data_IF_792336496846
#
_entry.id   IF_792336496846
#
_cell.length_a   1.000
_cell.length_b   1.000
_cell.length_c   1.000
_cell.angle_alpha   90.00
_cell.angle_beta   90.00
_cell.angle_gamma   90.00
#
_symmetry.space_group_name_H-M   'P 1'
#
loop_
_entity.id
_entity.type
_entity.pdbx_description
1 polymer ?
#
# COMPACT_ATOMS: atom_id res chain seq x y z
N UNK A 1 -18.31 14.61 -44.81
CA UNK A 1 -19.84 15.12 -44.94
C UNK A 1 -19.27 17.10 -44.72
N UNK A 2 -19.55 17.27 -46.13
CA UNK A 2 -18.90 18.85 -45.69
C UNK A 2 -20.42 19.89 -45.73
N UNK A 3 -20.23 20.51 -44.11
CA UNK A 3 -20.88 21.34 -44.20
C UNK A 3 -20.62 22.83 -43.78
N UNK A 4 -21.60 23.87 -44.76
CA UNK A 4 -21.34 25.09 -44.80
C UNK A 4 -22.35 25.71 -44.14
N UNK A 5 -21.77 26.84 -43.18
CA UNK A 5 -22.42 27.51 -42.13
C UNK A 5 -22.26 28.97 -42.12
N UNK A 6 -23.26 30.03 -42.03
CA UNK A 6 -22.47 31.39 -41.21
C UNK A 6 -22.51 31.37 -40.11
N UNK A 7 -20.99 32.19 -39.46
CA UNK A 7 -21.33 32.17 -38.53
C UNK A 7 -21.10 33.73 -38.19
N UNK A 8 -21.90 34.31 -36.92
CA UNK A 8 -22.28 36.10 -36.82
C UNK A 8 -21.43 36.40 -35.59
N UNK A 9 -20.33 36.70 -35.46
CA UNK A 9 -19.35 36.82 -34.11
C UNK A 9 -19.82 38.70 -34.29
N UNK A 10 -20.31 39.25 -33.25
CA UNK A 10 -20.76 41.01 -33.02
C UNK A 10 -21.09 41.31 -35.18
N UNK A 11 -20.98 42.13 -35.08
CA UNK A 11 -20.46 42.54 -36.62
C UNK A 11 -20.02 41.62 -37.85
N UNK A 12 -19.01 40.57 -37.41
CA UNK A 12 -18.87 40.37 -38.27
C UNK A 12 -19.43 39.41 -38.79
N UNK A 13 -19.12 38.20 -39.93
CA UNK A 13 -20.06 37.41 -40.70
C UNK A 13 -18.90 36.49 -40.97
N UNK A 14 -18.58 34.87 -41.30
CA UNK A 14 -17.93 34.23 -41.57
C UNK A 14 -18.68 32.63 -42.29
N UNK A 15 -17.86 33.12 -43.30
CA UNK A 15 -18.76 31.54 -44.11
C UNK A 15 -17.60 31.04 -43.62
N UNK A 16 -18.00 29.99 -42.91
CA UNK A 16 -17.24 28.75 -42.17
C UNK A 16 -17.36 27.34 -43.05
N UNK A 17 -16.54 26.63 -43.59
CA UNK A 17 -16.44 25.32 -43.95
C UNK A 17 -15.91 24.33 -42.86
N UNK A 18 -16.71 23.32 -42.42
CA UNK A 18 -16.40 22.38 -41.96
C UNK A 18 -16.94 21.10 -42.49
N UNK A 19 -15.07 20.27 -42.32
CA UNK A 19 -14.97 18.72 -43.25
C UNK A 19 -14.92 18.20 -41.68
N UNK A 20 -15.70 17.18 -41.65
CA UNK A 20 -15.59 16.31 -40.63
C UNK A 20 -14.83 14.77 -41.29
N UNK A 21 -13.11 14.86 -40.99
CA UNK A 21 -12.37 13.39 -41.97
C UNK A 21 -12.68 12.30 -40.92
N UNK A 22 -12.75 12.36 -40.06
CA UNK A 22 -13.12 10.87 -39.19
C UNK A 22 -13.58 10.86 -38.16
N UNK A 23 -14.81 10.16 -37.85
CA UNK A 23 -15.59 10.02 -36.29
C UNK A 23 -15.51 9.12 -35.75
N UNK A 24 -14.83 9.13 -34.44
CA UNK A 24 -14.38 8.12 -33.82
C UNK A 24 -15.48 8.11 -32.04
N UNK A 25 -15.76 6.90 -32.01
CA UNK A 25 -16.45 7.36 -30.23
C UNK A 25 -15.39 7.72 -29.37
N UNK A 26 -15.75 8.86 -28.34
CA UNK A 26 -14.76 9.18 -27.43
C UNK A 26 -14.20 8.35 -26.57
N UNK A 27 -14.55 7.26 -26.39
CA UNK A 27 -13.94 5.88 -25.52
C UNK A 27 -12.92 5.48 -26.23
N UNK A 28 -12.77 5.18 -27.90
CA UNK A 28 -11.61 4.79 -28.67
C UNK A 28 -10.50 5.80 -29.00
N UNK A 29 -11.23 7.06 -29.14
CA UNK A 29 -10.26 7.84 -28.98
C UNK A 29 -9.46 8.18 -27.63
N UNK A 30 -10.16 8.06 -26.62
CA UNK A 30 -9.42 8.45 -25.02
C UNK A 30 -8.66 7.24 -24.72
N UNK A 31 -9.03 5.67 -25.55
CA UNK A 31 -8.09 4.41 -25.57
C UNK A 31 -6.84 4.84 -26.22
N UNK A 32 -7.13 5.40 -27.59
CA UNK A 32 -5.11 5.43 -28.20
C UNK A 32 -4.35 6.37 -27.70
N UNK A 33 -4.99 7.71 -26.94
CA UNK A 33 -4.58 8.72 -25.95
C UNK A 33 -3.92 8.39 -24.64
N UNK A 34 -4.31 7.09 -24.06
CA UNK A 34 -3.61 6.55 -23.32
C UNK A 34 -2.36 5.95 -23.19
N UNK A 35 -2.44 5.20 -25.16
CA UNK A 35 -1.02 4.40 -25.26
C UNK A 35 -0.44 4.65 -25.68
N UNK A 36 -0.45 6.25 -26.48
CA UNK A 36 0.56 7.10 -26.90
C UNK A 36 1.17 7.68 -25.77
N UNK A 37 -0.01 8.31 -24.59
CA UNK A 37 0.78 9.02 -23.13
C UNK A 37 1.59 8.05 -22.65
N UNK A 38 2.81 7.68 -23.05
CA UNK A 38 3.80 6.98 -22.58
C UNK A 38 3.65 6.76 -20.78
N UNK A 39 3.77 5.69 -20.05
CA UNK A 39 3.42 5.87 -18.84
C UNK A 39 4.08 6.29 -17.99
N UNK A 40 3.41 7.31 -17.36
CA UNK A 40 3.57 8.21 -16.06
C UNK A 40 3.30 7.48 -14.97
N UNK A 41 4.52 7.01 -14.67
CA UNK A 41 4.26 6.63 -12.98
C UNK A 41 4.53 7.78 -12.38
N UNK A 42 3.57 7.95 -10.94
CA UNK A 42 3.43 8.39 -10.65
C UNK A 42 4.63 8.77 -9.08
N UNK A 43 4.55 9.69 -8.73
CA UNK A 43 5.72 9.93 -7.88
C UNK A 43 5.43 8.53 -7.02
N UNK A 44 6.35 7.97 -7.11
CA UNK A 44 5.97 6.87 -5.64
C UNK A 44 6.43 6.68 -4.70
N UNK A 45 5.64 6.33 -2.87
CA UNK A 45 6.25 6.48 -1.89
C UNK A 45 7.52 5.83 -1.91
N UNK A 46 8.33 6.22 -1.07
CA UNK A 46 9.55 5.68 -0.45
C UNK A 46 9.52 3.99 -0.41
N UNK A 47 10.40 3.38 -0.90
CA UNK A 47 10.40 1.93 -0.42
C UNK A 47 9.35 1.15 -1.69
N UNK A 48 8.45 1.92 -2.45
CA UNK A 48 7.42 1.22 -2.85
C UNK A 48 8.40 -0.12 -3.98
N UNK A 49 7.78 -1.29 -3.80
CA UNK A 49 8.57 -2.22 -4.84
C UNK A 49 7.57 -2.67 -5.77
N UNK A 50 6.29 -2.25 -6.11
CA UNK A 50 5.19 -2.50 -6.94
C UNK A 50 4.45 -1.52 -6.62
N UNK A 51 3.77 -1.68 -8.18
CA UNK A 51 2.61 -0.11 -7.45
C UNK A 51 1.97 -1.04 -8.95
N UNK A 52 0.65 -0.80 -8.88
CA UNK A 52 -0.21 -1.30 -9.73
C UNK A 52 -1.58 -0.33 -9.91
N UNK A 53 -2.25 -0.01 -11.12
CA UNK A 53 -3.55 1.08 -11.19
C UNK A 53 -4.87 0.35 -12.08
N UNK A 54 -5.61 0.30 -12.08
CA UNK A 54 -6.33 -0.26 -12.85
C UNK A 54 -8.17 0.56 -12.69
N UNK A 55 -8.54 1.39 -13.42
CA UNK A 55 -9.53 2.26 -13.04
C UNK A 55 -9.29 3.20 -11.87
N UNK A 56 -10.02 3.54 -11.15
CA UNK A 56 -10.00 4.37 -10.05
C UNK A 56 -8.77 3.60 -8.77
N UNK A 57 -8.82 2.22 -8.74
CA UNK A 57 -8.19 1.38 -7.81
C UNK A 57 -6.34 1.57 -8.35
N UNK A 58 -5.85 1.66 -7.09
CA UNK A 58 -4.53 1.70 -7.28
C UNK A 58 -3.77 1.39 -6.07
N UNK A 59 -2.55 0.08 -6.06
CA UNK A 59 -2.45 -0.78 -4.91
C UNK A 59 -0.68 -0.27 -5.03
N UNK A 60 -0.34 0.40 -3.70
CA UNK A 60 1.06 0.45 -3.66
C UNK A 60 1.22 -0.69 -2.79
N UNK A 61 2.73 -1.58 -3.07
CA UNK A 61 3.96 -2.24 -2.00
C UNK A 61 4.35 -1.89 -1.51
N UNK A 62 4.60 -1.00 -0.10
CA UNK A 62 6.01 -0.44 0.30
C UNK A 62 6.36 -1.39 1.32
N UNK A 63 7.80 -1.82 1.35
CA UNK A 63 8.84 -2.30 1.62
C UNK A 63 9.95 -1.63 2.85
N UNK A 64 9.61 -2.05 4.33
CA UNK A 64 10.65 -1.29 5.32
C UNK A 64 11.71 -2.44 5.63
N UNK A 65 12.89 -1.71 5.50
CA UNK A 65 14.02 -2.63 5.81
C UNK A 65 14.20 -3.10 7.01
N UNK A 66 14.73 -4.47 7.44
CA UNK A 66 14.55 -4.40 8.79
C UNK A 66 15.37 -3.63 10.13
N UNK A 67 15.08 -2.99 10.82
CA UNK A 67 14.74 -2.05 11.74
C UNK A 67 14.14 -2.24 13.02
N UNK A 68 15.49 -1.64 14.03
CA UNK A 68 14.56 -1.28 15.57
C UNK A 68 13.82 0.33 15.18
N UNK A 69 12.40 -0.29 16.22
CA UNK A 69 11.69 1.08 16.16
C UNK A 69 11.12 0.87 17.38
N UNK A 70 10.49 2.52 18.00
CA UNK A 70 10.41 2.89 19.13
C UNK A 70 8.81 2.83 18.91
N UNK A 71 7.63 1.73 19.24
CA UNK A 71 6.68 2.11 19.26
C UNK A 71 5.70 1.94 20.83
N UNK A 72 4.27 2.60 20.66
CA UNK A 72 3.40 2.92 21.65
C UNK A 72 2.64 1.40 21.78
N UNK A 73 2.74 0.16 22.98
CA UNK A 73 1.86 -1.03 22.91
C UNK A 73 1.74 -0.58 24.49
N UNK A 74 0.68 -0.24 25.13
CA UNK A 74 0.07 0.27 26.35
C UNK A 74 1.57 0.44 27.32
N UNK A 75 2.56 1.27 26.86
CA UNK A 75 3.81 1.33 27.01
C UNK A 75 4.79 1.78 26.15
N UNK A 76 5.87 2.47 25.92
CA UNK A 76 7.38 3.05 25.02
C UNK A 76 8.15 1.39 24.62
N UNK A 77 8.26 0.46 24.09
CA UNK A 77 9.05 -0.25 23.35
C UNK A 77 9.86 -0.37 22.57
N UNK A 78 11.15 -0.48 22.28
CA UNK A 78 12.32 -0.73 21.30
C UNK A 78 12.20 -1.63 20.73
N UNK A 79 11.71 -2.09 19.28
CA UNK A 79 11.48 -3.76 19.21
C UNK A 79 12.12 -3.84 17.75
N UNK A 80 12.99 -4.44 17.68
CA UNK A 80 13.25 -5.39 16.14
C UNK A 80 12.48 -5.82 15.65
N UNK A 81 12.58 -5.79 13.82
CA UNK A 81 11.78 -6.34 13.02
C UNK A 81 12.27 -6.49 11.86
N UNK A 82 12.22 -7.55 11.27
CA UNK A 82 12.50 -7.99 9.73
C UNK A 82 11.82 -7.27 8.98
N UNK A 83 12.46 -7.54 7.13
CA UNK A 83 11.56 -6.78 6.29
C UNK A 83 10.30 -6.53 6.90
N UNK A 84 9.12 -5.24 6.22
CA UNK A 84 7.69 -5.34 6.70
C UNK A 84 7.71 -4.72 5.15
N UNK A 85 6.60 -5.17 4.87
CA UNK A 85 5.73 -5.15 3.63
C UNK A 85 4.63 -4.49 3.86
N UNK A 86 3.91 -3.63 3.83
CA UNK A 86 2.79 -3.06 3.41
C UNK A 86 1.80 -3.00 1.90
N UNK A 87 0.70 -3.28 2.40
CA UNK A 87 -0.02 -3.18 0.60
C UNK A 87 -0.91 -2.22 0.71
N UNK A 88 -0.66 -1.11 0.42
CA UNK A 88 -1.42 -0.30 0.90
C UNK A 88 -2.95 0.23 -0.65
N UNK A 89 -4.00 0.04 -0.28
CA UNK A 89 -5.14 -0.41 -1.21
C UNK A 89 -6.21 1.43 -1.54
N UNK A 90 -6.02 1.90 -2.76
CA UNK A 90 -6.89 3.22 -2.75
C UNK A 90 -7.93 3.27 -3.58
N UNK A 91 -9.47 3.18 -3.75
CA UNK A 91 -10.22 3.38 -4.40
C UNK A 91 -10.47 4.87 -4.73
N UNK A 92 -10.76 5.65 -6.07
CA UNK A 92 -9.79 6.97 -6.54
C UNK A 92 -8.53 7.69 -5.29
N UNK A 93 -9.38 8.82 -4.83
CA UNK A 93 -8.25 9.19 -3.29
C UNK A 93 -8.00 8.66 -1.92
N UNK A 94 -8.99 7.74 -1.70
CA UNK A 94 -9.47 7.68 -0.26
C UNK A 94 -8.89 6.16 -0.25
N UNK A 95 -7.96 5.99 1.37
CA UNK A 95 -7.77 5.06 1.39
C UNK A 95 -8.62 3.61 1.53
N UNK A 96 -8.73 2.34 1.23
CA UNK A 96 -9.71 1.46 0.72
C UNK A 96 -9.12 0.38 2.70
N UNK A 97 -9.73 0.94 3.47
CA UNK A 97 -8.88 0.55 4.87
C UNK A 97 -8.65 -0.96 5.41
N UNK A 98 -10.32 -1.47 4.68
CA UNK A 98 -10.60 -3.04 4.79
C UNK A 98 -9.53 -3.60 4.25
N UNK A 99 -8.63 -3.21 2.92
CA UNK A 99 -7.91 -3.69 2.35
C UNK A 99 -6.49 -3.95 2.18
N UNK A 100 -5.88 -2.34 2.97
CA UNK A 100 -4.84 -2.82 3.49
C UNK A 100 -4.21 -3.91 4.42
N UNK A 101 -3.17 -4.38 3.95
CA UNK A 101 -1.97 -5.17 4.50
C UNK A 101 -0.90 -4.93 5.08
N UNK A 102 -0.72 -5.35 6.39
CA UNK A 102 0.94 -5.76 6.87
C UNK A 102 1.44 -7.25 6.89
N UNK A 103 2.68 -7.77 6.55
CA UNK A 103 3.52 -8.80 6.81
C UNK A 103 4.78 -8.47 6.71
N UNK A 104 5.50 -9.49 7.50
CA UNK A 104 6.76 -9.61 7.40
C UNK A 104 7.69 -10.30 5.97
N UNK A 105 9.06 -10.74 6.18
CA UNK A 105 10.08 -10.81 5.20
C UNK A 105 10.69 -10.95 5.77
N UNK A 106 11.73 -12.31 5.77
CA UNK A 106 13.11 -12.34 6.66
C UNK A 106 14.31 -12.30 4.84
N UNK A 107 14.04 -11.73 3.99
CA UNK A 107 14.77 -11.28 2.97
C UNK A 107 13.88 -9.96 2.03
N UNK A 108 14.79 -9.20 1.30
CA UNK A 108 14.19 -8.34 0.69
C UNK A 108 13.09 -8.65 -0.35
N UNK A 109 12.15 -8.33 -0.67
CA UNK A 109 10.90 -8.33 -1.64
C UNK A 109 11.67 -8.37 -3.06
N UNK A 110 11.78 -9.48 -4.11
CA UNK A 110 12.19 -9.81 -5.47
C UNK A 110 10.77 -9.69 -6.14
N UNK A 111 10.07 -10.40 -6.46
CA UNK A 111 9.17 -10.99 -7.42
C UNK A 111 7.74 -11.11 -6.32
N UNK A 112 6.25 -11.64 -7.24
CA UNK A 112 5.12 -11.41 -6.78
C UNK A 112 4.78 -13.35 -6.29
N UNK A 113 5.85 -14.16 -6.53
CA UNK A 113 5.87 -15.48 -5.98
C UNK A 113 6.22 -15.45 -4.47
N UNK A 114 6.68 -14.43 -3.96
CA UNK A 114 7.91 -14.41 -2.53
C UNK A 114 6.55 -14.71 -1.66
N UNK A 115 7.15 -15.65 -0.38
CA UNK A 115 6.41 -15.60 0.52
C UNK A 115 6.03 -14.80 1.44
N UNK A 116 5.30 -14.58 2.16
CA UNK A 116 5.15 -13.50 3.07
C UNK A 116 5.50 -14.23 4.73
N UNK A 117 5.14 -14.26 5.57
CA UNK A 117 4.96 -13.97 6.82
C UNK A 117 4.17 -13.14 7.92
N UNK A 118 3.61 -13.87 8.43
CA UNK A 118 2.39 -13.30 9.58
C UNK A 118 2.95 -12.35 10.62
N UNK A 119 3.09 -10.92 10.92
CA UNK A 119 3.21 -9.93 11.71
C UNK A 119 2.79 -10.56 13.29
N UNK A 120 3.73 -10.56 13.82
CA UNK A 120 3.53 -10.54 15.64
C UNK A 120 3.07 -9.09 16.60
N UNK A 121 2.36 -8.48 15.20
CA UNK A 121 1.97 -7.42 15.38
C UNK A 121 0.03 -7.45 16.32
N UNK A 122 -0.31 -6.75 17.51
CA UNK A 122 -1.48 -6.69 17.66
C UNK A 122 -2.35 -5.68 16.62
N UNK A 123 -3.81 -5.13 16.22
CA UNK A 123 -4.47 -4.44 15.47
C UNK A 123 -4.40 -5.28 14.28
N UNK A 124 -3.73 -6.57 14.19
CA UNK A 124 -4.03 -7.11 13.25
C UNK A 124 -4.74 -8.51 12.86
N UNK A 125 -5.16 -8.77 11.49
CA UNK A 125 -5.51 -10.07 11.58
C UNK A 125 -4.49 -11.11 11.16
N UNK A 126 -4.71 -12.40 10.87
CA UNK A 126 -4.08 -13.38 10.74
C UNK A 126 -3.99 -13.43 8.73
N UNK A 127 -4.89 -12.48 8.41
CA UNK A 127 -4.75 -12.71 6.49
C UNK A 127 -4.15 -10.96 6.48
N UNK A 128 -3.43 -10.74 7.67
CA UNK A 128 -2.26 -9.02 7.69
C UNK A 128 -3.20 -8.42 7.38
N UNK A 129 -4.74 -8.08 7.42
CA UNK A 129 -5.13 -6.90 7.20
C UNK A 129 -5.33 -6.10 8.81
N UNK A 130 -5.13 -4.79 8.05
CA UNK A 130 -4.90 -3.81 9.51
C UNK A 130 -6.21 -3.11 9.65
N UNK A 131 -6.51 -3.48 10.98
CA UNK A 131 -7.12 -2.62 11.97
C UNK A 131 -6.85 -0.84 11.95
N UNK A 132 -7.69 -0.01 11.21
CA UNK A 132 -7.10 0.92 10.65
C UNK A 132 -8.05 2.03 11.85
N UNK A 133 -9.19 1.71 12.61
CA UNK A 133 -9.46 2.32 13.65
C UNK A 133 -10.18 3.69 12.96
N UNK A 134 -10.01 4.70 13.36
CA UNK A 134 -10.00 6.16 13.13
C UNK A 134 -8.25 6.89 12.76
N UNK A 135 -8.08 5.90 12.14
CA UNK A 135 -6.94 6.63 11.44
C UNK A 135 -6.97 7.25 10.11
N UNK A 136 -6.43 8.33 10.32
CA UNK A 136 -6.69 9.80 9.18
C UNK A 136 -5.74 9.61 8.47
N UNK A 137 -5.31 10.05 7.30
CA UNK A 137 -4.61 9.84 6.12
C UNK A 137 -4.53 11.10 5.70
N UNK A 138 -3.36 12.26 5.72
CA UNK A 138 -3.45 13.16 4.88
C UNK A 138 -1.89 12.83 3.75
N UNK A 139 -2.32 14.04 2.71
CA UNK A 139 -1.20 14.15 1.47
C UNK A 139 -2.19 14.69 0.35
N UNK A 140 -1.38 15.31 -0.75
CA UNK A 140 -1.61 15.84 -1.60
C UNK A 140 -2.11 14.53 -2.92
N UNK A 141 -0.59 13.89 -2.85
CA UNK A 141 -0.64 12.80 -3.65
C UNK A 141 -1.08 11.50 -3.21
N UNK A 142 -1.42 10.05 -3.95
CA UNK A 142 -1.60 9.28 -3.92
C UNK A 142 -0.14 8.47 -2.80
N UNK A 143 1.14 8.79 -3.21
CA UNK A 143 2.38 8.20 -2.45
C UNK A 143 2.19 9.10 -1.36
N UNK A 144 2.42 10.04 -1.18
CA UNK A 144 2.50 10.71 0.10
C UNK A 144 1.32 10.66 0.96
N UNK A 145 0.03 10.45 0.74
CA UNK A 145 -0.89 9.65 1.78
C UNK A 145 -0.55 8.22 1.76
N UNK A 146 -0.33 7.26 1.41
CA UNK A 146 0.47 6.10 1.44
C UNK A 146 1.27 6.32 2.37
N UNK A 147 2.50 6.84 2.66
CA UNK A 147 3.75 7.51 3.53
C UNK A 147 2.96 7.48 4.88
N UNK A 148 1.94 8.41 4.65
CA UNK A 148 0.82 8.77 5.74
C UNK A 148 0.50 8.04 6.45
N UNK A 149 -0.47 6.97 5.48
CA UNK A 149 -1.27 5.62 6.33
C UNK A 149 0.37 4.78 6.93
N UNK A 150 1.17 4.48 6.28
CA UNK A 150 2.30 3.63 7.19
C UNK A 150 3.29 4.04 8.27
N UNK A 151 3.44 5.74 8.29
CA UNK A 151 3.17 6.53 9.29
C UNK A 151 2.51 6.35 10.84
N UNK A 152 1.33 6.50 10.27
CA UNK A 152 -0.07 6.54 10.89
C UNK A 152 -0.33 5.29 11.79
N UNK A 153 0.01 3.83 11.05
CA UNK A 153 0.20 2.86 11.59
C UNK A 153 1.32 2.51 12.65
N UNK A 154 2.24 2.92 12.34
CA UNK A 154 3.42 3.09 13.44
C UNK A 154 3.02 3.81 14.56
N UNK A 155 2.48 5.35 14.45
CA UNK A 155 2.05 6.33 15.52
C UNK A 155 0.89 5.54 15.46
N UNK A 156 0.32 4.36 16.04
CA UNK A 156 -0.93 3.88 16.23
C UNK A 156 -0.40 3.48 17.73
N UNK A 157 -1.26 3.58 18.75
CA UNK A 157 -1.39 2.97 20.05
C UNK A 157 -1.87 1.65 19.85
N UNK A 158 -0.69 0.84 19.61
CA UNK A 158 -0.92 -1.02 20.12
C UNK A 158 -1.58 -1.28 21.05
N UNK A 159 -2.87 -2.07 21.13
CA UNK A 159 -3.13 -2.44 22.49
C UNK A 159 -3.21 -4.11 22.47
N UNK A 160 -3.77 -5.15 23.74
CA UNK A 160 -4.09 -6.70 23.46
C UNK A 160 -5.52 -6.97 22.40
N UNK A 161 -6.20 -5.78 21.56
CA UNK A 161 -6.77 -6.07 20.84
C UNK A 161 -6.57 -7.35 19.45
N UNK A 162 -7.21 -7.91 19.49
CA UNK A 162 -6.96 -8.99 18.00
C UNK A 162 -5.38 -9.80 18.25
N UNK A 163 -5.13 -9.46 19.93
CA UNK A 163 -3.65 -10.32 20.24
C UNK A 163 -3.67 -11.66 19.73
N UNK A 164 -5.17 -12.22 20.31
CA UNK A 164 -4.76 -13.87 20.18
C UNK A 164 -4.87 -14.19 18.33
N UNK A 165 -5.17 -13.21 17.42
CA UNK A 165 -4.92 -13.24 15.88
C UNK A 165 -3.22 -13.62 15.51
N UNK A 166 -2.64 -12.50 16.45
CA UNK A 166 -1.39 -13.17 15.45
C UNK A 166 0.34 -12.93 16.81
N UNK A 167 -0.13 -11.71 17.77
CA UNK A 167 0.83 -11.93 19.00
C UNK A 167 0.69 -13.66 19.96
N UNK A 168 -0.20 -13.65 20.83
CA UNK A 168 -0.35 -14.52 21.35
C UNK A 168 -0.27 -15.77 20.60
N UNK A 169 0.15 -16.32 19.08
CA UNK A 169 0.69 -17.37 19.02
C UNK A 169 1.92 -17.49 18.84
N UNK A 170 2.72 -16.21 18.39
CA UNK A 170 3.93 -16.27 18.03
C UNK A 170 4.75 -16.00 19.45
N UNK A 171 3.79 -15.11 20.35
CA UNK A 171 4.70 -15.59 21.81
C UNK A 171 4.90 -16.98 22.16
N UNK A 172 3.63 -17.59 22.09
CA UNK A 172 3.26 -19.37 22.50
C UNK A 172 4.79 -19.81 21.63
N UNK A 173 4.53 -19.70 20.33
CA UNK A 173 6.13 -20.26 19.71
C UNK A 173 7.46 -19.71 19.48
N UNK A 174 7.55 -18.40 19.51
CA UNK A 174 9.39 -18.19 19.57
C UNK A 174 9.16 -17.52 20.63
N UNK A 175 10.45 -18.21 21.74
CA UNK A 175 10.56 -17.59 22.93
C UNK A 175 11.32 -16.16 23.00
N UNK A 176 11.73 -16.02 21.17
CA UNK A 176 12.59 -14.45 21.42
C UNK A 176 11.40 -13.36 21.59
N UNK A 177 10.13 -13.86 21.07
CA UNK A 177 8.89 -12.57 21.12
C UNK A 177 7.54 -12.67 22.54
N UNK A 178 8.65 -13.82 22.70
CA UNK A 178 7.11 -14.35 23.98
C UNK A 178 6.51 -13.00 24.37
N UNK A 179 7.41 -12.12 25.14
CA UNK A 179 6.62 -11.34 25.70
C UNK A 179 7.32 -9.90 25.28
N UNK A 180 6.78 -8.46 25.64
CA UNK A 180 7.41 -7.18 25.09
C UNK A 180 8.69 -7.33 26.01
N UNK A 181 8.81 -7.58 27.30
CA UNK A 181 10.41 -7.29 27.30
C UNK A 181 11.15 -7.87 26.85
N UNK A 182 10.94 -9.53 26.75
CA UNK A 182 11.69 -10.72 25.71
C UNK A 182 12.42 -9.97 24.75
N UNK A 183 11.80 -9.10 24.07
CA UNK A 183 11.32 -8.99 22.19
C UNK A 183 12.41 -7.80 22.64
N UNK A 184 12.23 -6.95 23.57
CA UNK A 184 13.47 -5.57 23.85
C UNK A 184 14.95 -6.26 23.87
N UNK A 185 14.90 -6.90 25.21
CA UNK A 185 16.10 -7.37 25.09
C UNK A 185 16.86 -8.03 24.02
N UNK A 186 16.28 -8.82 23.04
CA UNK A 186 16.64 -9.94 22.00
C UNK A 186 16.98 -8.57 21.21
N UNK A 187 15.67 -7.68 20.97
CA UNK A 187 16.41 -6.42 20.10
C UNK A 187 17.29 -5.60 20.00
N UNK A 188 18.04 -5.60 21.33
CA UNK A 188 19.20 -4.60 21.66
C UNK A 188 19.93 -5.82 21.82
N UNK A 189 20.28 -7.09 21.70
CA UNK A 189 21.63 -7.62 21.84
C UNK A 189 22.00 -7.85 20.27
N UNK A 190 20.49 -8.16 19.01
CA UNK A 190 20.64 -8.34 18.15
C UNK A 190 19.79 -7.73 17.23
N UNK A 191 19.87 -6.29 16.53
CA UNK A 191 18.31 -6.13 15.82
C UNK A 191 18.29 -6.46 14.69
N UNK A 192 19.04 -7.35 14.08
CA UNK A 192 19.16 -8.49 13.08
C UNK A 192 18.07 -9.26 13.48
N UNK A 193 17.98 -10.34 14.97
CA UNK A 193 17.65 -11.19 15.26
C UNK A 193 16.27 -11.64 14.28
N UNK A 194 15.29 -11.03 14.19
CA UNK A 194 14.24 -11.09 13.40
C UNK A 194 13.60 -11.86 11.87
N UNK A 195 15.06 -11.85 11.35
CA UNK A 195 15.47 -12.46 10.10
C UNK A 195 15.67 -13.89 10.23
N UNK A 196 15.96 -14.10 11.11
CA UNK A 196 16.15 -16.02 11.91
C UNK A 196 15.08 -16.37 12.13
N UNK A 197 13.78 -15.65 12.71
CA UNK A 197 12.92 -16.33 13.01
C UNK A 197 12.57 -16.93 12.18
N UNK A 198 11.43 -18.61 12.33
CA UNK A 198 10.85 -19.07 11.47
C UNK A 198 9.49 -18.92 11.77
N UNK A 199 9.18 -17.32 11.29
CA UNK A 199 7.59 -16.72 11.23
C UNK A 199 6.63 -17.66 10.58
N UNK A 200 5.06 -17.60 11.53
CA UNK A 200 4.18 -17.85 10.50
C UNK A 200 3.92 -17.93 9.01
N UNK A 201 3.61 -18.81 8.44
CA UNK A 201 3.72 -18.07 6.76
C UNK A 201 1.59 -17.64 6.19
N UNK A 202 1.83 -16.55 5.57
CA UNK A 202 0.92 -15.99 5.04
C UNK A 202 0.28 -15.70 3.88
N UNK A 203 0.77 -16.30 3.23
CA UNK A 203 0.70 -16.74 1.56
C UNK A 203 1.70 -15.92 0.48
N UNK A 204 1.33 -16.06 -0.85
CA UNK A 204 2.46 -15.33 -1.42
C UNK A 204 1.97 -13.76 -1.70
N UNK A 205 2.91 -13.00 -2.06
CA UNK A 205 2.62 -11.69 -2.52
C UNK A 205 1.24 -11.55 -3.72
N UNK A 206 1.30 -12.21 -4.80
CA UNK A 206 0.25 -12.35 -5.54
C UNK A 206 -0.87 -12.94 -5.03
N UNK A 207 -1.25 -13.69 -4.08
CA UNK A 207 -2.31 -13.56 -3.64
C UNK A 207 -3.34 -12.40 -3.08
N UNK A 208 -1.91 -12.00 -2.29
CA UNK A 208 -2.47 -10.68 -1.79
C UNK A 208 -2.76 -9.25 -2.60
N UNK A 209 -2.16 -9.38 -3.63
CA UNK A 209 -2.51 -8.06 -4.57
C UNK A 209 -3.29 -8.82 -5.95
N UNK A 210 -3.71 -9.77 -5.79
CA UNK A 210 -4.46 -10.13 -7.10
C UNK A 210 -5.70 -9.67 -6.76
N UNK A 211 -6.62 -9.38 -7.48
CA UNK A 211 -8.08 -9.00 -7.58
C UNK A 211 -8.54 -7.35 -6.80
N UNK A 212 -7.01 -6.72 -6.43
CA UNK A 212 -7.29 -5.92 -5.98
C UNK A 212 -7.39 -4.38 -6.70
N UNK A 213 -6.78 -4.68 -7.97
CA UNK A 213 -6.84 -3.72 -8.92
C UNK A 213 -7.34 -3.68 -10.19
#
# INVERSE_FOLDING_TARGET
>A
MEKKFLRVEGEAVHLVTERVERTVRLSDLMGEVVKEGGITTPILPLGCRFFSQRGERSVFVIEQVPTTRQIEWEGKWKLAFPYIVFVVVFSGQAVSSGECRVFYRTSPLGNGDDRLLRPNLCNTHQNGAICTGSMRVDGDTLAQKAESFVTNFWKSHFNWDLSVNNYEPAAQKFGQVRDLPTWQEESAKNPLFPLGVSWFEAGKLQDVIEGRC
#
